data_IF_156816959335
#
_entry.id   IF_156816959335
#
_cell.length_a   1.000
_cell.length_b   1.000
_cell.length_c   1.000
_cell.angle_alpha   90.00
_cell.angle_beta   90.00
_cell.angle_gamma   90.00
#
_symmetry.space_group_name_H-M   'P 1'
#
loop_
_entity.id
_entity.type
_entity.pdbx_description
1 polymer ?
#
# COMPACT_ATOMS: atom_id res chain seq x y z
N UNK A 1 17.92 -5.26 -22.52
CA UNK A 1 16.87 -6.09 -22.08
C UNK A 1 16.62 -5.86 -20.65
N UNK A 2 15.53 -4.35 -21.01
CA UNK A 2 15.29 -4.09 -19.29
C UNK A 2 13.93 -3.97 -18.76
N UNK A 3 13.12 -4.30 -19.46
CA UNK A 3 11.62 -4.29 -19.43
C UNK A 3 11.06 -5.24 -18.29
N UNK A 4 11.60 -6.14 -18.10
CA UNK A 4 11.38 -8.20 -17.22
C UNK A 4 11.47 -7.02 -15.52
N UNK A 5 12.70 -6.72 -15.28
CA UNK A 5 12.45 -6.13 -13.70
C UNK A 5 11.72 -5.58 -13.47
N UNK A 6 11.59 -4.01 -14.10
CA UNK A 6 10.72 -3.14 -13.66
C UNK A 6 9.24 -3.64 -13.83
N UNK A 7 8.60 -4.53 -14.93
CA UNK A 7 7.12 -4.85 -14.74
C UNK A 7 6.84 -5.32 -13.53
N UNK A 8 8.06 -6.38 -12.68
CA UNK A 8 7.71 -7.38 -11.64
C UNK A 8 7.94 -6.36 -10.63
N UNK A 9 8.42 -5.49 -10.63
CA UNK A 9 7.92 -4.33 -9.22
C UNK A 9 6.57 -3.81 -9.27
N UNK A 10 6.42 -3.26 -10.25
CA UNK A 10 5.48 -2.62 -10.56
C UNK A 10 3.83 -3.94 -9.99
N UNK A 11 4.26 -4.90 -10.55
CA UNK A 11 3.14 -5.81 -10.28
C UNK A 11 3.12 -6.63 -8.61
N UNK A 12 4.79 -6.64 -7.90
CA UNK A 12 4.87 -7.11 -6.80
C UNK A 12 4.04 -5.77 -5.61
N UNK A 13 4.31 -4.95 -6.21
CA UNK A 13 3.85 -3.23 -5.06
C UNK A 13 2.04 -3.37 -5.39
N UNK A 14 1.75 -3.96 -6.72
CA UNK A 14 0.09 -3.73 -7.04
C UNK A 14 -0.53 -4.63 -5.60
N UNK A 15 0.18 -5.96 -6.07
CA UNK A 15 -0.08 -6.85 -5.24
C UNK A 15 -0.10 -6.74 -3.22
N UNK A 16 1.41 -6.13 -3.16
CA UNK A 16 1.28 -5.78 -1.88
C UNK A 16 -0.19 -4.45 -1.49
N UNK A 17 -0.41 -3.28 -2.64
CA UNK A 17 -1.39 -2.97 -1.93
C UNK A 17 -2.52 -3.70 -1.65
N UNK A 18 -2.94 -4.46 -2.51
CA UNK A 18 -4.00 -5.30 -2.50
C UNK A 18 -4.00 -6.25 -1.08
N UNK A 19 -3.28 -7.08 -0.48
CA UNK A 19 -2.49 -7.77 0.58
C UNK A 19 -2.99 -7.00 1.56
N UNK A 20 -2.48 -5.62 1.48
CA UNK A 20 -2.94 -4.70 2.86
C UNK A 20 -4.51 -3.96 2.97
N UNK A 21 -5.04 -3.63 1.53
CA UNK A 21 -6.37 -3.54 1.40
C UNK A 21 -7.33 -4.63 2.25
N UNK A 22 -6.68 -5.83 2.12
CA UNK A 22 -7.70 -6.86 2.35
C UNK A 22 -7.63 -6.98 3.94
N UNK A 23 -6.07 -7.13 4.51
CA UNK A 23 -5.87 -6.85 6.07
C UNK A 23 -6.64 -5.79 6.53
N UNK A 24 -6.72 -4.73 6.18
CA UNK A 24 -7.60 -3.47 6.25
C UNK A 24 -9.37 -4.07 6.65
N UNK A 25 -9.77 -4.42 5.40
CA UNK A 25 -11.05 -5.12 5.36
C UNK A 25 -11.12 -6.43 6.36
N UNK A 26 -10.14 -7.29 7.12
CA UNK A 26 -9.87 -8.05 8.31
C UNK A 26 -10.38 -7.66 9.60
N UNK A 27 -9.46 -6.47 9.57
CA UNK A 27 -9.80 -5.18 10.70
C UNK A 27 -10.76 -5.09 11.10
N UNK A 28 -11.47 -4.25 10.05
CA UNK A 28 -12.88 -3.78 10.34
C UNK A 28 -13.77 -4.71 10.83
N UNK A 29 -13.83 -6.12 10.09
CA UNK A 29 -14.71 -7.32 10.39
C UNK A 29 -14.50 -7.32 11.85
N UNK A 30 -13.45 -7.76 12.37
CA UNK A 30 -12.84 -8.00 13.33
C UNK A 30 -13.48 -7.04 14.48
N UNK A 31 -13.29 -5.66 14.19
CA UNK A 31 -13.86 -4.97 15.37
C UNK A 31 -15.37 -5.22 15.25
N UNK A 32 -16.22 -5.08 14.09
CA UNK A 32 -17.71 -5.31 14.15
C UNK A 32 -18.44 -6.70 15.22
N UNK A 33 -17.26 -7.85 14.95
CA UNK A 33 -17.52 -8.69 15.17
C UNK A 33 -17.66 -8.63 17.13
N UNK A 34 -16.48 -7.96 17.59
CA UNK A 34 -15.90 -7.69 18.70
C UNK A 34 -17.03 -7.06 19.61
N UNK A 35 -17.78 -5.83 18.63
CA UNK A 35 -18.60 -4.93 19.41
C UNK A 35 -19.89 -5.75 19.41
N UNK A 36 -20.37 -6.46 17.99
CA UNK A 36 -21.63 -7.47 18.55
C UNK A 36 -21.36 -7.88 19.83
N UNK A 37 -20.08 -8.57 20.13
CA UNK A 37 -20.06 -9.63 21.04
C UNK A 37 -20.17 -8.65 22.23
N UNK A 38 -19.20 -7.26 22.44
CA UNK A 38 -19.51 -6.32 23.39
C UNK A 38 -21.16 -6.38 24.07
N UNK A 39 -21.78 -5.75 23.48
CA UNK A 39 -23.26 -5.98 23.37
C UNK A 39 -23.87 -7.15 23.28
N UNK A 40 -23.88 -8.36 23.40
CA UNK A 40 -24.33 -9.54 24.05
C UNK A 40 -23.35 -9.34 25.33
N UNK A 41 -22.57 -9.37 25.71
CA UNK A 41 -21.82 -9.78 27.24
C UNK A 41 -22.02 -8.50 27.84
N UNK A 42 -22.19 -7.46 28.15
CA UNK A 42 -22.95 -5.91 28.81
C UNK A 42 -24.12 -6.27 29.54
N UNK A 43 -24.83 -7.66 28.40
CA UNK A 43 -26.09 -7.71 29.23
C UNK A 43 -25.87 -8.94 30.37
N UNK A 44 -25.04 -9.80 30.17
CA UNK A 44 -24.50 -10.49 30.96
C UNK A 44 -23.73 -10.48 31.89
N UNK A 45 -22.57 -9.89 32.22
CA UNK A 45 -21.54 -9.05 33.10
C UNK A 45 -21.60 -7.67 33.64
N UNK A 46 -22.34 -7.99 34.74
CA UNK A 46 -22.43 -6.85 35.77
C UNK A 46 -21.60 -6.73 36.56
N UNK A 47 -20.84 -5.59 37.27
CA UNK A 47 -19.44 -5.80 38.40
C UNK A 47 -18.70 -5.36 37.86
N UNK A 48 -17.47 -5.91 38.91
CA UNK A 48 -16.14 -5.49 38.69
C UNK A 48 -15.54 -6.31 37.00
N UNK A 49 -15.91 -7.65 37.08
CA UNK A 49 -15.83 -8.20 35.68
C UNK A 49 -16.11 -7.59 34.59
N UNK A 50 -17.29 -7.17 34.25
CA UNK A 50 -17.83 -6.29 33.32
C UNK A 50 -17.06 -4.85 33.03
N UNK A 51 -16.58 -4.00 34.16
CA UNK A 51 -15.49 -3.40 33.80
C UNK A 51 -13.98 -3.26 33.34
N UNK A 52 -13.29 -4.67 34.05
CA UNK A 52 -12.22 -5.04 33.28
C UNK A 52 -12.39 -5.70 32.15
N UNK A 53 -13.48 -6.20 30.98
CA UNK A 53 -13.84 -6.96 30.20
C UNK A 53 -13.99 -5.25 29.26
N UNK A 54 -14.64 -4.43 30.31
CA UNK A 54 -14.49 -2.95 29.03
C UNK A 54 -13.12 -2.18 28.94
N UNK A 55 -12.37 -2.27 30.11
CA UNK A 55 -10.63 -1.63 29.94
C UNK A 55 -10.44 -2.66 28.36
N UNK A 56 -10.54 -3.37 28.61
CA UNK A 56 -9.59 -4.61 28.00
C UNK A 56 -10.04 -4.33 26.22
N UNK A 57 -11.33 -3.95 26.27
CA UNK A 57 -12.16 -3.48 24.77
C UNK A 57 -11.69 -2.44 24.44
N UNK A 58 -11.45 -1.19 25.15
CA UNK A 58 -10.57 -0.39 25.09
C UNK A 58 -9.82 -0.02 24.36
N UNK A 59 -8.39 -0.77 25.61
CA UNK A 59 -7.15 -1.03 24.51
C UNK A 59 -7.21 -1.63 23.37
N UNK A 60 -7.79 -2.75 23.48
CA UNK A 60 -8.41 -3.51 21.76
C UNK A 60 -8.36 -2.26 20.87
N UNK A 61 -9.18 -1.99 21.06
CA UNK A 61 -10.19 -0.80 19.97
C UNK A 61 -8.77 0.36 19.73
N UNK A 62 -7.96 0.71 20.65
CA UNK A 62 -7.33 1.66 20.47
C UNK A 62 -6.05 1.05 19.69
N UNK A 63 -5.83 -0.33 19.65
CA UNK A 63 -4.10 -0.99 19.40
C UNK A 63 -5.11 -1.16 17.76
N UNK A 64 -6.35 -1.77 17.61
CA UNK A 64 -7.01 -1.76 16.03
C UNK A 64 -7.06 -0.02 15.10
N UNK A 65 -7.47 1.10 15.98
CA UNK A 65 -6.98 2.07 15.38
C UNK A 65 -5.44 2.63 15.01
N UNK A 66 -4.41 1.81 15.11
CA UNK A 66 -3.16 2.20 15.14
C UNK A 66 -2.83 1.70 14.03
N UNK A 67 -3.07 -0.04 14.50
CA UNK A 67 -2.88 -0.77 13.23
C UNK A 67 -3.70 -0.45 11.76
N UNK A 68 -4.81 0.16 11.65
CA UNK A 68 -5.51 0.64 10.45
C UNK A 68 -4.81 1.85 9.99
N UNK A 69 -4.34 2.91 10.65
CA UNK A 69 -3.10 3.89 10.71
C UNK A 69 -2.21 3.40 9.48
N UNK A 70 -1.49 2.65 10.49
CA UNK A 70 -0.13 2.05 9.61
C UNK A 70 -0.32 1.38 8.34
N UNK A 71 -1.94 0.53 8.71
CA UNK A 71 -1.89 -0.08 6.82
C UNK A 71 -2.50 0.63 6.26
N UNK A 72 -3.09 1.60 5.83
CA UNK A 72 -3.56 3.05 5.40
C UNK A 72 -1.86 3.71 4.79
N UNK A 73 -1.25 4.06 5.54
CA UNK A 73 0.35 4.45 5.54
C UNK A 73 1.19 4.10 4.43
N UNK A 74 0.90 2.45 4.86
CA UNK A 74 1.36 1.57 4.01
C UNK A 74 0.67 1.71 2.20
N UNK A 75 -0.20 1.94 2.33
CA UNK A 75 -0.92 1.82 1.22
C UNK A 75 -0.76 3.17 0.61
N UNK A 76 -0.57 4.18 1.09
CA UNK A 76 -0.50 5.35 0.38
C UNK A 76 1.25 5.67 -0.10
N UNK A 77 1.88 5.14 0.93
CA UNK A 77 3.39 5.15 0.09
C UNK A 77 4.00 4.22 -1.08
N UNK A 78 3.05 2.80 -0.83
CA UNK A 78 3.35 2.09 -2.14
C UNK A 78 2.32 2.74 -3.41
N UNK A 79 1.55 3.22 -3.18
CA UNK A 79 0.93 4.21 -4.26
C UNK A 79 1.71 5.39 -4.51
N UNK A 80 2.52 5.71 -3.61
CA UNK A 80 3.18 7.14 -4.03
C UNK A 80 4.74 6.91 -4.74
N UNK A 81 5.16 5.28 -4.49
CA UNK A 81 6.40 4.63 -5.06
C UNK A 81 5.92 3.99 -6.79
N UNK A 82 4.76 4.25 -7.19
CA UNK A 82 3.94 3.49 -7.81
C UNK A 82 3.90 4.63 -9.06
N UNK A 83 3.22 5.93 -8.40
CA UNK A 83 3.71 7.32 -9.34
C UNK A 83 5.14 7.80 -9.56
N UNK A 84 6.27 7.56 -8.90
CA UNK A 84 7.34 7.72 -8.83
C UNK A 84 7.96 7.10 -10.02
N UNK A 85 8.01 5.59 -9.32
CA UNK A 85 8.35 4.61 -10.67
C UNK A 85 8.18 5.32 -12.13
N UNK A 86 6.65 5.49 -12.24
CA UNK A 86 6.25 6.23 -13.72
C UNK A 86 6.95 7.32 -14.39
N UNK A 87 6.87 8.37 -13.37
CA UNK A 87 7.17 9.23 -13.83
C UNK A 87 9.30 9.02 -13.85
N UNK A 88 9.46 8.42 -13.02
CA UNK A 88 11.40 7.58 -13.83
C UNK A 88 11.69 7.53 -14.87
N UNK A 89 10.34 6.26 -15.29
CA UNK A 89 10.60 5.79 -16.27
C UNK A 89 10.38 6.62 -17.53
N UNK A 90 9.23 7.26 -17.60
CA UNK A 90 8.78 8.37 -18.61
C UNK A 90 10.28 9.13 -18.96
N UNK A 91 10.42 9.71 -18.06
CA UNK A 91 11.87 10.84 -18.67
C UNK A 91 13.30 10.26 -18.72
N UNK A 92 13.05 8.94 -18.27
CA UNK A 92 14.38 8.07 -18.81
C UNK A 92 13.96 7.80 -20.37
N UNK A 93 12.83 7.04 -20.54
CA UNK A 93 12.64 7.05 -22.10
C UNK A 93 13.06 8.16 -22.82
N UNK A 94 12.45 9.03 -22.39
CA UNK A 94 12.72 10.58 -23.29
C UNK A 94 14.32 10.87 -22.87
N UNK A 95 15.03 10.90 -22.20
CA UNK A 95 16.24 10.76 -22.22
C UNK A 95 17.15 9.89 -22.96
N UNK A 96 16.88 8.28 -22.95
CA UNK A 96 17.15 7.41 -23.84
C UNK A 96 16.58 8.16 -25.64
N UNK A 97 15.33 8.31 -25.79
CA UNK A 97 14.93 8.54 -27.23
C UNK A 97 15.82 9.82 -27.92
N UNK A 98 15.97 10.54 -26.99
CA UNK A 98 16.68 11.95 -27.20
C UNK A 98 18.42 11.63 -27.12
N UNK A 99 18.98 10.94 -26.34
CA UNK A 99 20.08 10.29 -27.21
C UNK A 99 20.29 9.38 -28.31
N UNK A 100 19.47 8.38 -28.36
CA UNK A 100 19.05 7.74 -30.08
C UNK A 100 19.07 9.08 -31.03
N UNK A 101 18.63 10.06 -30.89
CA UNK A 101 18.12 10.78 -32.42
C UNK A 101 19.57 11.72 -32.28
N UNK A 102 20.31 12.03 -31.05
CA UNK A 102 21.48 12.26 -31.32
C UNK A 102 22.66 11.55 -31.55
N UNK A 103 22.50 10.31 -31.43
CA UNK A 103 23.68 9.50 -31.81
C UNK A 103 23.36 8.96 -33.49
N UNK A 104 21.35 8.76 -33.62
CA UNK A 104 21.66 8.78 -35.45
C UNK A 104 21.94 10.21 -36.10
N UNK A 105 21.71 11.23 -35.70
CA UNK A 105 22.05 12.38 -36.37
C UNK A 105 23.72 12.53 -36.20
N UNK A 106 24.08 12.08 -35.52
CA UNK A 106 26.00 12.23 -35.91
C UNK A 106 26.52 11.07 -36.68
N UNK A 107 25.93 9.55 -36.43
CA UNK A 107 26.10 8.67 -37.61
C UNK A 107 26.29 9.25 -39.03
N UNK A 108 24.22 9.72 -38.96
CA UNK A 108 24.14 10.57 -40.45
C UNK A 108 25.29 11.65 -41.05
N UNK A 109 25.74 11.99 -40.41
CA UNK A 109 27.04 13.30 -40.55
C UNK A 109 28.28 12.99 -40.73
N UNK A 110 28.99 11.68 -40.31
CA UNK A 110 29.86 10.84 -39.64
C UNK A 110 29.93 9.68 -41.67
N UNK A 111 28.59 9.37 -41.98
CA UNK A 111 28.75 8.09 -43.01
C UNK A 111 28.21 8.69 -44.47
N UNK A 112 27.51 10.37 -44.71
CA UNK A 112 27.85 11.61 -45.73
C UNK A 112 26.26 10.92 -46.16
N UNK A 113 25.09 10.94 -45.47
CA UNK A 113 23.93 10.61 -46.20
C UNK A 113 23.65 12.62 -46.42
#
# INVERSE_FOLDING_TARGET
MAGGGQQSSEQSTRNGIHALESALAGIVRSRSDVDNTRGNLQRGYQGSDGRGFGDLLTKWDAQCTIIQKNLQDMIDKLNQSLIQHRTTQTSSMEAVSHASQGADRVFDTLTGS
#
